data_IF_015711569436
#
_entry.id   IF_015711569436
#
_cell.length_a   1.000
_cell.length_b   1.000
_cell.length_c   1.000
_cell.angle_alpha   90.00
_cell.angle_beta   90.00
_cell.angle_gamma   90.00
#
_symmetry.space_group_name_H-M   'P 1'
#
loop_
_entity.id
_entity.type
_entity.pdbx_description
1 polymer ?
#
# COMPACT_ATOMS: atom_id res chain seq x y z
N UNK A 1 -1.21 -19.89 13.16
CA UNK A 1 -2.47 -18.54 13.13
C UNK A 1 -3.70 -19.24 12.83
N UNK A 2 -4.34 -20.08 11.57
CA UNK A 2 -5.25 -20.29 11.42
C UNK A 2 -5.79 -21.21 13.22
N UNK A 3 -5.31 -22.00 12.88
CA UNK A 3 -5.83 -23.06 14.37
C UNK A 3 -6.14 -22.09 15.26
N UNK A 4 -5.78 -20.47 15.30
CA UNK A 4 -5.82 -19.45 16.88
C UNK A 4 -6.51 -18.83 16.93
N UNK A 5 -6.92 -18.66 15.70
CA UNK A 5 -7.82 -17.54 15.26
C UNK A 5 -9.74 -17.77 15.16
N UNK A 6 -9.76 -19.12 15.29
CA UNK A 6 -11.04 -19.81 15.00
C UNK A 6 -12.02 -19.14 14.21
N UNK A 7 -11.57 -19.24 12.74
CA UNK A 7 -12.17 -18.68 11.71
C UNK A 7 -13.44 -19.40 11.67
N UNK A 8 -13.64 -20.97 11.95
CA UNK A 8 -15.09 -21.74 11.74
C UNK A 8 -16.42 -20.93 12.58
N UNK A 9 -15.73 -19.92 13.55
CA UNK A 9 -16.39 -18.85 14.17
C UNK A 9 -17.19 -17.91 13.54
N UNK A 10 -16.16 -17.86 12.53
CA UNK A 10 -16.63 -15.85 11.87
C UNK A 10 -18.13 -15.55 11.33
N UNK A 11 -18.81 -15.08 11.89
CA UNK A 11 -20.19 -14.80 12.04
C UNK A 11 -20.64 -14.90 10.21
N UNK A 12 -19.63 -14.52 9.62
CA UNK A 12 -19.38 -14.52 7.75
C UNK A 12 -19.35 -16.06 7.16
N UNK A 13 -18.45 -16.60 7.67
CA UNK A 13 -18.48 -18.10 7.68
C UNK A 13 -19.86 -18.80 7.86
N UNK A 14 -20.16 -18.81 9.19
CA UNK A 14 -21.23 -19.35 9.60
C UNK A 14 -22.87 -19.04 8.73
N UNK A 15 -22.53 -18.01 8.27
CA UNK A 15 -24.07 -17.80 7.50
C UNK A 15 -23.65 -18.33 6.07
N UNK A 16 -22.88 -18.23 5.67
CA UNK A 16 -22.62 -18.72 4.50
C UNK A 16 -22.22 -20.32 4.35
N UNK A 17 -21.75 -21.36 5.21
CA UNK A 17 -21.99 -22.13 5.52
C UNK A 17 -23.30 -23.27 5.34
N UNK A 18 -24.26 -22.34 6.53
CA UNK A 18 -25.10 -22.97 6.34
C UNK A 18 -26.45 -22.29 5.69
N UNK A 19 -26.46 -21.28 4.98
CA UNK A 19 -26.85 -21.23 3.48
C UNK A 19 -26.83 -22.35 2.51
N UNK A 20 -25.28 -22.79 2.52
CA UNK A 20 -24.94 -24.02 1.67
C UNK A 20 -25.72 -25.35 2.00
N UNK A 21 -25.67 -25.35 3.15
CA UNK A 21 -25.98 -26.87 3.98
C UNK A 21 -27.25 -26.45 4.02
N UNK A 22 -28.49 -25.70 3.81
CA UNK A 22 -29.44 -25.78 3.39
C UNK A 22 -30.21 -26.18 1.96
N UNK A 23 -29.20 -26.59 1.15
CA UNK A 23 -29.87 -26.76 0.40
C UNK A 23 -29.69 -28.40 -0.16
N UNK A 24 -28.76 -29.02 1.17
CA UNK A 24 -27.88 -30.45 1.18
C UNK A 24 -29.09 -31.46 0.65
N UNK A 25 -29.96 -31.28 1.15
CA UNK A 25 -31.41 -32.18 0.85
C UNK A 25 -31.69 -32.30 -0.12
N UNK A 26 -31.86 -30.88 -0.87
CA UNK A 26 -32.33 -30.41 -2.63
C UNK A 26 -31.37 -31.71 -3.41
N UNK A 27 -30.00 -31.08 -3.40
CA UNK A 27 -28.85 -31.59 -4.39
C UNK A 27 -28.88 -33.34 -3.86
N UNK A 28 -28.92 -33.86 -2.79
CA UNK A 28 -29.08 -35.38 -2.53
C UNK A 28 -30.43 -36.12 -3.54
N UNK A 29 -31.50 -35.65 -3.12
CA UNK A 29 -32.63 -35.69 -3.76
C UNK A 29 -32.44 -35.92 -5.53
N UNK A 30 -31.87 -35.13 -6.06
CA UNK A 30 -31.61 -34.62 -7.29
C UNK A 30 -30.72 -35.39 -7.67
N UNK A 31 -29.36 -36.09 -7.32
CA UNK A 31 -28.40 -37.18 -7.53
C UNK A 31 -29.25 -38.80 -7.16
N UNK A 32 -29.90 -38.88 -6.71
CA UNK A 32 -30.97 -39.91 -6.22
C UNK A 32 -32.01 -39.62 -7.30
N UNK A 33 -32.26 -39.12 -7.88
CA UNK A 33 -33.71 -39.28 -9.18
C UNK A 33 -32.65 -38.85 -10.43
N UNK A 34 -31.55 -38.83 -10.56
CA UNK A 34 -30.63 -38.72 -12.17
C UNK A 34 -30.38 -40.50 -12.47
N UNK A 35 -31.03 -40.40 -13.93
CA UNK A 35 -31.35 -41.75 -14.32
C UNK A 35 -29.93 -42.27 -15.07
N UNK A 36 -29.08 -41.28 -15.26
CA UNK A 36 -27.99 -41.05 -16.32
C UNK A 36 -26.66 -40.79 -15.79
N UNK A 37 -25.75 -41.37 -16.90
CA UNK A 37 -24.19 -41.29 -15.94
C UNK A 37 -23.32 -40.39 -16.34
N UNK A 38 -23.76 -39.27 -17.36
CA UNK A 38 -23.40 -38.19 -17.93
C UNK A 38 -23.88 -36.70 -17.44
N UNK A 39 -24.92 -36.84 -15.96
CA UNK A 39 -25.70 -35.85 -16.22
C UNK A 39 -24.92 -34.82 -15.01
N UNK A 40 -24.73 -33.73 -15.64
CA UNK A 40 -24.09 -32.13 -15.50
C UNK A 40 -25.83 -31.65 -14.54
N UNK A 41 -25.73 -30.97 -13.51
CA UNK A 41 -26.42 -30.42 -12.67
C UNK A 41 -25.88 -29.43 -12.34
N UNK A 42 -26.62 -28.03 -12.70
CA UNK A 42 -26.12 -26.42 -12.49
C UNK A 42 -26.32 -26.04 -10.77
N UNK A 43 -26.16 -26.13 -10.20
CA UNK A 43 -26.06 -25.70 -8.69
C UNK A 43 -25.26 -23.93 -8.21
N UNK A 44 -26.11 -23.38 -7.92
CA UNK A 44 -26.19 -21.90 -7.88
C UNK A 44 -25.13 -21.95 -6.29
N UNK A 45 -23.97 -21.29 -6.76
CA UNK A 45 -22.80 -21.01 -6.25
C UNK A 45 -21.67 -21.96 -5.84
N UNK A 46 -21.71 -23.49 -7.43
CA UNK A 46 -20.55 -24.22 -7.74
C UNK A 46 -20.66 -23.88 -9.12
N UNK A 47 -21.83 -23.80 -9.54
CA UNK A 47 -21.86 -23.82 -11.27
C UNK A 47 -22.32 -25.51 -11.67
N UNK A 48 -21.81 -25.35 -12.97
CA UNK A 48 -22.33 -26.80 -13.41
C UNK A 48 -21.09 -27.87 -12.95
N UNK A 49 -21.82 -29.28 -12.52
CA UNK A 49 -20.83 -30.14 -11.55
C UNK A 49 -21.22 -31.12 -12.36
N UNK A 50 -20.40 -32.26 -12.98
CA UNK A 50 -21.26 -33.68 -13.56
C UNK A 50 -20.88 -34.66 -11.54
N UNK A 51 -22.08 -35.03 -11.67
CA UNK A 51 -22.98 -36.21 -10.67
C UNK A 51 -22.80 -37.20 -11.04
N UNK A 52 -22.67 -37.81 -12.08
CA UNK A 52 -22.71 -38.99 -13.04
C UNK A 52 -22.31 -40.35 -11.89
N UNK A 53 -21.02 -39.72 -11.96
CA UNK A 53 -20.04 -41.21 -11.34
C UNK A 53 -20.25 -40.89 -9.24
N UNK A 54 -21.14 -39.48 -8.79
CA UNK A 54 -21.35 -39.90 -7.11
C UNK A 54 -22.71 -40.72 -6.85
N UNK A 55 -23.58 -40.87 -8.11
CA UNK A 55 -24.54 -41.90 -8.41
C UNK A 55 -24.15 -43.51 -7.68
N UNK A 56 -22.72 -43.85 -8.10
CA UNK A 56 -22.43 -45.02 -7.41
C UNK A 56 -21.96 -44.98 -5.97
N UNK A 57 -21.78 -43.62 -5.39
CA UNK A 57 -21.15 -43.57 -4.22
C UNK A 57 -22.07 -42.92 -3.34
N UNK A 58 -23.49 -42.85 -3.12
CA UNK A 58 -24.36 -42.44 -2.55
C UNK A 58 -24.35 -41.99 -1.26
N UNK A 59 -24.05 -43.05 -0.19
CA UNK A 59 -23.73 -42.91 0.78
C UNK A 59 -22.52 -41.81 1.57
N UNK A 60 -21.80 -41.56 0.66
CA UNK A 60 -20.36 -40.05 0.85
C UNK A 60 -20.85 -38.93 0.28
N UNK A 61 -22.24 -38.98 -0.59
CA UNK A 61 -21.99 -37.72 -1.03
C UNK A 61 -22.78 -36.67 -0.41
N UNK A 62 -23.62 -36.61 0.78
CA UNK A 62 -23.84 -35.83 1.89
C UNK A 62 -22.54 -35.13 2.52
N UNK A 63 -21.76 -36.27 3.04
CA UNK A 63 -20.35 -35.70 3.33
C UNK A 63 -19.55 -34.70 2.50
N UNK A 64 -19.68 -34.99 1.25
CA UNK A 64 -18.44 -34.70 0.75
C UNK A 64 -19.02 -33.25 0.45
N UNK A 65 -20.61 -33.02 0.10
CA UNK A 65 -21.57 -32.26 -0.11
C UNK A 65 -21.19 -30.67 1.29
N UNK A 66 -21.11 -31.53 2.39
CA UNK A 66 -20.86 -30.86 3.15
C UNK A 66 -19.42 -30.14 3.50
N UNK A 67 -18.63 -31.14 3.10
CA UNK A 67 -17.09 -30.62 3.24
C UNK A 67 -17.12 -29.56 2.02
N UNK A 68 -17.49 -29.68 0.58
CA UNK A 68 -16.95 -28.87 -0.68
C UNK A 68 -17.87 -27.54 -0.21
N UNK A 69 -19.05 -27.55 0.75
CA UNK A 69 -19.64 -26.52 1.31
C UNK A 69 -18.76 -25.55 2.01
N UNK A 70 -18.37 -25.60 3.14
CA UNK A 70 -17.58 -25.76 4.34
C UNK A 70 -15.99 -25.01 3.44
N UNK A 71 -15.50 -26.32 2.67
CA UNK A 71 -14.12 -25.07 1.80
C UNK A 71 -14.87 -24.27 0.73
N UNK A 72 -15.40 -23.94 0.63
CA UNK A 72 -15.89 -22.67 -0.42
C UNK A 72 -16.26 -21.55 0.52
N UNK A 73 -17.27 -21.66 1.23
CA UNK A 73 -17.10 -20.63 2.29
C UNK A 73 -15.71 -20.27 3.19
N UNK A 74 -14.80 -21.15 3.01
CA UNK A 74 -13.78 -21.04 3.52
C UNK A 74 -12.81 -20.31 3.06
N UNK A 75 -13.01 -20.70 1.55
CA UNK A 75 -12.11 -20.18 0.48
C UNK A 75 -12.47 -18.30 0.46
N UNK A 76 -13.09 -18.12 0.70
CA UNK A 76 -13.85 -16.63 0.54
C UNK A 76 -12.97 -15.92 1.61
N UNK A 77 -12.75 -16.24 2.78
CA UNK A 77 -12.06 -15.82 3.75
C UNK A 77 -10.19 -15.72 3.47
N UNK A 78 -10.01 -17.02 2.79
CA UNK A 78 -8.39 -16.95 2.35
C UNK A 78 -8.31 -16.00 1.63
N UNK A 79 -8.82 -15.61 0.69
CA UNK A 79 -9.04 -14.70 -0.23
C UNK A 79 -8.83 -13.35 0.09
N UNK A 80 -10.00 -12.53 1.06
CA UNK A 80 -10.20 -11.66 1.75
C UNK A 80 -8.56 -11.48 2.53
N UNK A 81 -7.93 -11.82 3.48
CA UNK A 81 -6.93 -12.36 4.10
C UNK A 81 -5.63 -12.24 2.84
N UNK A 82 -5.93 -12.74 2.00
CA UNK A 82 -4.58 -12.58 0.82
C UNK A 82 -4.09 -11.38 0.66
N UNK A 83 -5.70 -10.43 -0.35
CA UNK A 83 -5.50 -9.27 -0.62
C UNK A 83 -5.14 -8.26 0.65
N UNK A 84 -6.01 -8.45 1.96
CA UNK A 84 -5.33 -7.14 3.02
C UNK A 84 -4.14 -7.67 4.03
N UNK A 85 -3.12 -8.65 3.75
CA UNK A 85 -2.01 -9.04 4.05
C UNK A 85 -1.33 -8.50 2.73
N UNK A 86 -1.63 -8.53 1.52
CA UNK A 86 -0.71 -8.26 0.58
C UNK A 86 -0.38 -6.40 0.79
N UNK A 87 -1.85 -5.93 0.65
CA UNK A 87 -1.76 -4.20 1.23
C UNK A 87 -1.56 -3.88 2.32
N UNK A 88 -1.62 -4.53 3.49
CA UNK A 88 -0.94 -4.34 4.18
C UNK A 88 1.21 -4.18 4.42
N UNK A 89 1.22 -5.65 3.69
CA UNK A 89 2.71 -5.83 3.32
C UNK A 89 3.44 -4.57 2.72
N UNK A 90 2.99 -4.14 1.54
CA UNK A 90 2.73 -3.03 0.40
C UNK A 90 3.00 -1.61 1.15
N UNK A 91 1.93 -1.01 1.85
CA UNK A 91 2.04 -0.11 2.99
C UNK A 91 3.02 -0.40 3.48
N UNK A 92 3.20 -1.16 4.79
CA UNK A 92 4.40 -0.87 5.51
C UNK A 92 5.70 -1.19 4.73
N UNK A 93 6.27 -1.68 3.80
CA UNK A 93 7.07 -1.42 2.52
C UNK A 93 7.67 -0.20 2.13
N UNK A 94 6.27 0.34 1.81
CA UNK A 94 6.30 2.12 0.79
C UNK A 94 6.77 2.79 2.43
N UNK A 95 6.20 2.90 3.77
CA UNK A 95 6.48 3.46 4.38
C UNK A 95 7.70 3.43 5.23
N UNK A 96 8.15 2.09 5.36
CA UNK A 96 10.03 2.01 5.61
C UNK A 96 11.07 2.44 4.90
N UNK A 97 10.30 2.46 3.08
CA UNK A 97 11.22 2.92 2.02
C UNK A 97 11.59 4.21 2.34
N UNK A 98 9.56 5.26 2.28
CA UNK A 98 9.71 6.46 2.34
C UNK A 98 10.67 7.10 3.73
N UNK A 99 10.24 6.23 4.78
CA UNK A 99 10.63 7.01 6.00
C UNK A 99 11.56 6.76 6.78
N UNK A 100 12.47 5.93 6.25
CA UNK A 100 13.83 4.99 6.94
C UNK A 100 14.73 5.22 5.81
N UNK A 101 14.65 4.37 4.80
CA UNK A 101 15.72 4.48 3.98
C UNK A 101 15.83 5.59 2.98
N UNK A 102 14.98 6.35 2.39
CA UNK A 102 15.15 7.48 2.00
C UNK A 102 15.87 8.83 2.79
N UNK A 103 15.13 8.99 3.66
CA UNK A 103 15.89 9.64 4.55
C UNK A 103 17.71 9.29 4.92
N UNK A 104 18.03 8.09 5.27
CA UNK A 104 19.21 7.76 5.25
C UNK A 104 20.27 7.61 4.18
N UNK A 105 19.56 7.84 2.83
CA UNK A 105 20.08 7.61 1.49
C UNK A 105 20.16 9.30 1.31
N UNK A 106 19.34 10.20 1.51
CA UNK A 106 19.73 11.99 1.19
C UNK A 106 20.68 12.17 2.23
N UNK A 107 20.96 11.67 3.78
CA UNK A 107 21.90 12.31 4.63
C UNK A 107 23.47 11.28 4.40
N UNK A 108 23.12 10.36 3.57
CA UNK A 108 24.17 9.75 3.02
C UNK A 108 25.19 10.74 2.11
N UNK A 109 24.01 10.85 0.94
CA UNK A 109 24.27 11.57 -0.21
C UNK A 109 24.92 12.90 0.05
N UNK A 110 24.32 13.88 1.27
CA UNK A 110 24.53 15.47 1.62
C UNK A 110 25.65 14.92 2.49
N UNK A 111 26.21 14.50 3.07
CA UNK A 111 26.91 14.33 4.02
C UNK A 111 28.30 13.77 4.53
N UNK A 112 27.74 12.30 3.87
CA UNK A 112 28.89 11.39 4.14
C UNK A 112 29.51 10.66 2.95
N UNK A 113 29.70 11.57 1.93
CA UNK A 113 30.44 12.06 0.63
C UNK A 113 32.27 10.85 0.89
N UNK A 114 32.43 9.86 0.48
CA UNK A 114 33.93 9.45 0.62
C UNK A 114 34.99 10.64 0.31
N UNK A 115 34.50 11.76 -0.55
CA UNK A 115 35.50 12.37 -1.30
C UNK A 115 35.81 13.20 -0.34
N UNK A 116 34.97 13.77 0.28
CA UNK A 116 34.88 15.16 1.28
C UNK A 116 33.53 16.30 0.95
N UNK A 117 33.25 16.52 2.56
CA UNK A 117 32.11 17.39 2.64
C UNK A 117 31.61 18.27 1.69
N UNK A 118 31.02 18.00 0.47
CA UNK A 118 30.74 18.87 -0.41
C UNK A 118 29.06 18.67 -1.09
N UNK A 119 28.41 17.83 -0.76
CA UNK A 119 27.28 17.71 -1.09
C UNK A 119 26.39 18.97 -0.78
N UNK A 120 25.95 19.45 0.29
CA UNK A 120 25.65 20.52 1.21
C UNK A 120 25.74 21.53 0.46
N UNK A 121 27.59 21.91 0.61
CA UNK A 121 27.67 23.38 0.04
C UNK A 121 27.70 23.34 -1.57
N UNK A 122 27.23 22.82 -2.41
CA UNK A 122 26.94 21.98 -3.54
C UNK A 122 25.37 22.93 -4.24
N UNK A 123 24.39 22.41 -2.96
CA UNK A 123 23.12 22.98 -2.87
C UNK A 123 22.59 24.51 -1.88
N UNK A 124 24.03 24.77 -1.81
CA UNK A 124 24.30 25.90 -1.12
C UNK A 124 24.69 27.17 -1.90
N UNK A 125 25.35 26.70 -3.12
CA UNK A 125 25.66 27.30 -4.27
C UNK A 125 24.55 27.96 -4.53
N UNK A 126 24.48 29.71 -4.55
CA UNK A 126 23.84 30.55 -4.95
C UNK A 126 23.87 30.62 -7.10
N UNK A 127 22.50 30.30 -7.35
CA UNK A 127 22.61 31.19 -8.82
C UNK A 127 23.05 32.10 -9.39
N UNK A 128 23.53 32.26 -10.60
CA UNK A 128 24.32 33.43 -10.95
C UNK A 128 23.00 34.82 -10.92
N UNK A 129 22.00 34.62 -11.08
CA UNK A 129 21.16 35.77 -11.20
C UNK A 129 21.10 36.10 -9.60
N UNK A 130 21.14 35.54 -8.86
CA UNK A 130 21.04 35.75 -7.24
C UNK A 130 22.44 36.30 -6.86
N UNK A 131 23.00 35.86 -7.23
CA UNK A 131 24.89 36.40 -6.78
C UNK A 131 25.36 38.17 -8.25
N UNK A 132 24.64 37.34 -8.96
CA UNK A 132 24.98 38.86 -9.76
C UNK A 132 24.00 40.10 -9.13
N UNK A 133 22.42 40.10 -8.92
CA UNK A 133 22.30 40.84 -7.89
C UNK A 133 22.72 41.32 -6.56
N UNK A 134 22.99 40.26 -6.05
CA UNK A 134 23.89 40.72 -4.44
C UNK A 134 25.10 41.65 -4.81
N UNK A 135 25.79 40.77 -5.87
CA UNK A 135 27.17 41.47 -5.36
C UNK A 135 26.55 43.54 -6.51
N UNK A 136 26.15 43.31 -7.18
CA UNK A 136 25.10 45.04 -7.86
C UNK A 136 24.99 45.92 -6.37
N UNK A 137 24.12 45.70 -5.47
CA UNK A 137 23.52 45.85 -4.60
C UNK A 137 24.48 46.46 -3.36
N UNK A 138 25.86 45.36 -3.41
CA UNK A 138 26.92 45.00 -2.26
C UNK A 138 27.43 46.39 -2.94
N UNK A 139 28.16 46.37 -4.55
CA UNK A 139 28.43 47.86 -4.55
C UNK A 139 27.76 49.04 -4.49
N UNK A 140 26.53 49.15 -5.08
CA UNK A 140 25.50 50.21 -4.35
C UNK A 140 25.75 51.04 -3.01
N UNK A 141 25.83 49.94 -2.40
CA UNK A 141 25.25 50.26 -0.80
C UNK A 141 26.78 50.99 -0.55
N UNK A 142 27.64 50.29 -1.10
CA UNK A 142 29.34 50.56 -0.65
C UNK A 142 29.61 52.04 -1.26
N UNK A 143 29.19 52.60 -2.43
CA UNK A 143 29.12 54.30 -3.04
C UNK A 143 28.01 54.87 -1.82
N UNK A 144 27.08 54.14 -1.50
CA UNK A 144 25.66 55.44 -0.64
C UNK A 144 26.76 55.81 0.52
N UNK A 145 27.97 54.61 1.12
CA UNK A 145 28.33 54.67 2.55
C UNK A 145 29.49 56.08 2.51
N UNK A 146 30.26 55.86 1.15
CA UNK A 146 31.34 56.62 1.13
C UNK A 146 31.00 58.23 0.53
N UNK A 147 29.47 58.14 -0.05
CA UNK A 147 28.99 59.37 -0.67
C UNK A 147 28.65 60.22 0.83
N UNK A 148 27.71 59.60 2.00
CA UNK A 148 27.45 60.01 3.15
C UNK A 148 28.41 60.65 4.15
N UNK A 149 29.61 59.99 3.83
CA UNK A 149 30.86 60.41 4.52
C UNK A 149 31.83 61.78 3.74
N UNK A 150 31.33 61.64 2.45
CA UNK A 150 32.32 62.91 2.08
C UNK A 150 30.64 64.47 2.27
N UNK A 151 29.77 63.57 2.58
CA UNK A 151 28.55 64.89 2.73
C UNK A 151 28.45 65.43 4.52
N UNK A 152 29.15 64.34 5.43
CA UNK A 152 29.58 64.21 6.39
C UNK A 152 30.32 65.74 6.74
N UNK A 153 31.54 65.52 5.78
CA UNK A 153 32.63 66.33 5.66
C UNK A 153 32.03 67.77 5.90
N UNK A 154 31.18 67.97 4.28
CA UNK A 154 30.61 68.84 3.77
C UNK A 154 30.21 69.58 4.70
N UNK A 155 29.27 68.72 5.62
CA UNK A 155 28.27 69.37 6.79
C UNK A 155 29.43 70.15 8.01
N UNK A 156 30.47 69.64 8.33
CA UNK A 156 31.52 70.09 9.53
C UNK A 156 32.20 71.21 8.65
N UNK A 157 32.93 71.32 7.78
CA UNK A 157 33.19 72.34 6.91
C UNK A 157 32.08 73.57 7.14
N UNK A 158 30.89 73.64 6.67
CA UNK A 158 29.77 74.76 6.82
C UNK A 158 29.50 74.92 8.47
N UNK A 159 29.88 74.20 8.88
CA UNK A 159 29.21 74.08 10.75
C UNK A 159 30.37 75.08 11.32
N UNK A 160 31.83 74.66 10.39
CA UNK A 160 33.03 75.53 10.86
C UNK A 160 33.30 77.05 10.22
N UNK A 161 32.26 77.92 9.18
CA UNK A 161 32.67 78.89 8.20
C UNK A 161 31.51 78.99 9.25
#
# INVERSE_FOLDING_TARGET
MEKLTDYTCNPEYLLESSQMMAKQDEFVAEILNVRLPFSTVNFDGFGEIEVGHLSEHKHVVPQAFDLKSRMTAYWKIVLRRLVDSLALHLKLSVHNLVDKELEMEIVNELMMNPHGGGGVEKLLGESPSVAGKREKLSRTIKLLRECKEVLARIMDDIATA
#
